data_IF_708774671915
#
_entry.id   IF_708774671915
#
_cell.length_a   1.000
_cell.length_b   1.000
_cell.length_c   1.000
_cell.angle_alpha   90.00
_cell.angle_beta   90.00
_cell.angle_gamma   90.00
#
_symmetry.space_group_name_H-M   'P 1'
#
loop_
_entity.id
_entity.type
_entity.pdbx_description
1 polymer ?
#
# COMPACT_ATOMS: atom_id res chain seq x y z
N UNK A 1 5.79 6.14 25.11
CA UNK A 1 7.01 5.36 23.86
C UNK A 1 8.07 4.37 24.98
N UNK A 2 8.27 3.09 24.45
CA UNK A 2 9.00 2.05 24.59
C UNK A 2 10.08 1.86 23.67
N UNK A 3 11.39 1.76 24.13
CA UNK A 3 12.33 1.45 23.81
C UNK A 3 13.37 0.14 24.29
N UNK A 4 13.59 -1.18 23.79
CA UNK A 4 14.00 -1.99 24.73
C UNK A 4 14.99 -3.23 23.65
N UNK A 5 16.03 -3.39 23.93
CA UNK A 5 17.03 -4.35 22.86
C UNK A 5 16.07 -5.83 22.80
N UNK A 6 16.59 -5.69 21.05
CA UNK A 6 16.38 -7.63 20.73
C UNK A 6 15.99 -8.47 21.60
N UNK A 7 16.78 -8.50 22.42
CA UNK A 7 17.37 -9.70 23.39
C UNK A 7 16.77 -9.68 24.12
N UNK A 8 16.25 -8.47 24.90
CA UNK A 8 15.64 -8.29 26.25
C UNK A 8 13.44 -8.14 25.28
N UNK A 9 13.30 -8.26 24.41
CA UNK A 9 12.02 -8.29 23.92
C UNK A 9 12.22 -9.44 23.14
N UNK A 10 12.66 -10.74 23.03
CA UNK A 10 12.23 -12.08 22.94
C UNK A 10 11.52 -12.70 23.91
N UNK A 11 11.69 -12.54 25.21
CA UNK A 11 10.99 -12.67 26.03
C UNK A 11 9.40 -12.13 26.40
N UNK A 12 9.46 -11.16 25.87
CA UNK A 12 8.48 -10.07 26.50
C UNK A 12 7.60 -9.65 25.23
N UNK A 13 7.94 -10.32 23.71
CA UNK A 13 7.26 -9.95 22.78
C UNK A 13 5.86 -9.45 22.64
N UNK A 14 4.67 -10.49 22.83
CA UNK A 14 3.59 -10.29 23.27
C UNK A 14 2.98 -9.41 23.65
N UNK A 15 3.64 -9.09 24.83
CA UNK A 15 3.15 -7.83 26.03
C UNK A 15 3.44 -6.51 25.19
N UNK A 16 4.81 -6.60 24.49
CA UNK A 16 5.00 -5.32 23.16
C UNK A 16 4.54 -4.88 22.26
N UNK A 17 3.45 -6.61 21.80
CA UNK A 17 2.56 -6.31 20.56
C UNK A 17 1.35 -5.81 21.14
N UNK A 18 0.63 -6.22 22.54
CA UNK A 18 -0.32 -5.70 23.02
C UNK A 18 -0.42 -3.77 23.11
N UNK A 19 1.16 -3.57 23.89
CA UNK A 19 1.23 -2.23 24.07
C UNK A 19 1.67 -1.24 22.76
N UNK A 20 2.03 -1.82 21.15
CA UNK A 20 1.92 -1.29 20.20
C UNK A 20 0.29 -1.19 19.27
N UNK A 21 -0.86 -2.40 19.67
CA UNK A 21 -1.74 -2.21 19.47
C UNK A 21 -2.81 -1.10 20.17
N UNK A 22 -2.20 -1.14 21.62
CA UNK A 22 -2.82 -0.08 22.26
C UNK A 22 -2.45 1.24 21.85
N UNK A 23 -1.57 1.65 21.20
CA UNK A 23 -0.98 2.55 20.29
C UNK A 23 0.00 3.16 20.72
N UNK A 24 0.87 2.55 21.73
CA UNK A 24 1.90 3.13 21.65
C UNK A 24 3.28 2.73 21.18
N UNK A 25 4.18 3.91 21.17
CA UNK A 25 5.33 3.24 20.39
C UNK A 25 6.26 2.62 20.65
N UNK A 26 6.77 1.18 19.86
CA UNK A 26 7.54 0.26 20.66
C UNK A 26 9.03 0.37 19.55
N UNK A 27 9.75 0.67 20.04
CA UNK A 27 11.15 0.59 19.14
C UNK A 27 11.97 -0.80 19.69
N UNK A 28 12.56 -1.19 18.95
CA UNK A 28 13.45 -2.36 19.00
C UNK A 28 14.46 -2.02 18.61
N UNK A 29 16.15 -2.15 19.61
CA UNK A 29 16.70 -1.63 19.04
C UNK A 29 17.92 -3.44 18.92
N UNK A 30 18.66 -3.67 17.60
CA UNK A 30 19.78 -4.40 17.94
C UNK A 30 20.51 -3.98 17.88
N UNK A 31 21.37 -5.13 18.40
CA UNK A 31 23.06 -4.94 18.97
C UNK A 31 24.00 -4.06 18.04
N UNK A 32 23.28 -4.14 16.60
CA UNK A 32 24.34 -3.50 15.54
C UNK A 32 24.24 -1.72 15.78
N UNK A 33 22.99 -1.26 16.63
CA UNK A 33 22.41 -0.06 16.70
C UNK A 33 21.40 0.13 15.55
N UNK A 34 20.74 -1.43 14.99
CA UNK A 34 19.60 -0.92 13.70
C UNK A 34 18.50 -0.38 14.75
N UNK A 35 17.37 0.12 14.66
CA UNK A 35 16.13 0.21 15.11
C UNK A 35 15.00 0.10 14.35
N UNK A 36 14.31 -0.73 15.04
CA UNK A 36 12.70 -1.17 14.25
C UNK A 36 11.61 -0.61 15.07
N UNK A 37 10.31 -0.64 14.33
CA UNK A 37 9.41 -0.18 15.05
C UNK A 37 8.05 -1.37 15.06
N UNK A 38 7.44 -1.36 16.00
CA UNK A 38 6.28 -2.51 16.02
C UNK A 38 4.90 -1.47 15.41
N UNK A 39 4.43 -2.23 14.74
CA UNK A 39 3.07 -1.03 13.95
C UNK A 39 2.19 -2.27 13.78
N UNK A 40 1.07 -1.97 14.53
CA UNK A 40 -0.32 -3.01 14.42
C UNK A 40 -0.88 -2.91 12.89
N UNK A 41 -0.47 -4.10 11.99
CA UNK A 41 -1.07 -3.77 10.40
C UNK A 41 -2.92 -3.97 10.90
N UNK A 42 -3.24 -3.21 9.89
CA UNK A 42 -4.58 -3.32 9.97
C UNK A 42 -5.18 -4.86 9.65
N UNK A 43 -5.90 -5.90 10.42
CA UNK A 43 -6.09 -6.90 9.92
C UNK A 43 -6.35 -6.85 8.21
N UNK A 44 -5.44 -8.31 7.65
CA UNK A 44 -5.47 -8.39 5.85
C UNK A 44 -6.84 -8.34 6.13
N UNK A 45 -7.93 -7.89 5.64
CA UNK A 45 -9.04 -8.14 5.08
C UNK A 45 -9.17 -9.16 4.46
N UNK A 46 -9.68 -10.37 5.15
CA UNK A 46 -9.79 -11.98 4.63
C UNK A 46 -10.28 -11.99 2.88
N UNK A 47 -9.19 -12.25 2.29
CA UNK A 47 -9.38 -12.39 0.76
C UNK A 47 -10.99 -12.99 0.29
N UNK A 48 -11.90 -12.14 1.05
CA UNK A 48 -13.72 -12.29 0.87
C UNK A 48 -13.74 -11.12 0.18
N UNK A 49 -13.27 -10.05 -0.59
CA UNK A 49 -14.18 -9.33 -1.27
C UNK A 49 -14.93 -9.75 -2.17
N UNK A 50 -15.72 -10.16 -1.16
CA UNK A 50 -17.37 -10.17 -2.21
C UNK A 50 -17.63 -8.97 -1.89
N UNK A 51 -16.90 -8.07 -2.67
CA UNK A 51 -17.42 -6.49 -3.20
C UNK A 51 -18.05 -6.30 -4.46
N UNK A 52 -19.40 -6.19 -4.40
CA UNK A 52 -19.96 -7.10 -5.54
C UNK A 52 -19.47 -6.57 -6.74
N UNK A 53 -19.25 -7.57 -7.48
CA UNK A 53 -18.13 -7.04 -9.18
C UNK A 53 -19.07 -5.70 -9.79
N UNK A 54 -18.22 -5.03 -9.66
CA UNK A 54 -18.06 -3.45 -10.22
C UNK A 54 -17.02 -4.27 -11.83
N UNK A 55 -17.58 -5.11 -11.95
CA UNK A 55 -17.89 -5.61 -13.63
C UNK A 55 -16.90 -4.13 -14.29
N UNK A 56 -15.55 -3.85 -14.73
CA UNK A 56 -14.72 -3.81 -15.09
C UNK A 56 -13.85 -2.76 -15.29
N UNK A 57 -13.27 -2.78 -14.12
CA UNK A 57 -12.04 -1.85 -13.44
C UNK A 57 -10.64 -2.88 -14.02
N UNK A 58 -10.19 -2.49 -14.63
CA UNK A 58 -9.22 -2.96 -15.43
C UNK A 58 -8.25 -1.46 -14.74
N UNK A 59 -7.30 -1.91 -13.79
CA UNK A 59 -6.13 -0.93 -12.91
C UNK A 59 -6.35 -0.87 -11.57
N UNK A 60 -6.20 -1.81 -10.42
CA UNK A 60 -6.23 -1.82 -9.30
C UNK A 60 -4.91 -1.29 -8.58
N UNK A 61 -3.92 -1.69 -9.12
CA UNK A 61 -2.82 -1.52 -8.47
C UNK A 61 -2.32 0.07 -8.55
N UNK A 62 -2.41 1.12 -9.40
CA UNK A 62 -2.52 2.69 -9.20
C UNK A 62 -3.41 3.45 -9.12
N UNK A 63 -4.49 3.09 -8.80
CA UNK A 63 -5.33 4.15 -8.23
C UNK A 63 -5.33 4.84 -6.81
N UNK A 64 -4.32 4.26 -6.02
CA UNK A 64 -3.99 4.55 -4.92
C UNK A 64 -3.35 6.23 -5.17
N UNK A 65 -2.42 6.12 -6.67
CA UNK A 65 -1.32 7.35 -7.03
C UNK A 65 -2.02 8.29 -8.02
N UNK A 66 -2.85 7.32 -8.83
CA UNK A 66 -3.49 8.01 -10.13
C UNK A 66 -4.59 8.94 -9.65
N UNK A 67 -5.48 8.47 -8.60
CA UNK A 67 -6.59 9.30 -7.95
C UNK A 67 -7.82 8.60 -9.18
N UNK A 68 -8.72 9.12 -8.43
CA UNK A 68 -10.17 7.83 -8.57
C UNK A 68 -10.98 9.21 -9.68
N UNK A 69 -10.61 8.39 -10.72
CA UNK A 69 -11.32 9.29 -12.11
C UNK A 69 -12.52 8.90 -12.75
N UNK A 70 -13.53 10.04 -12.61
CA UNK A 70 -15.11 9.99 -12.95
C UNK A 70 -14.75 9.31 -14.40
N UNK A 71 -16.05 9.32 -14.80
CA UNK A 71 -16.13 8.60 -16.50
C UNK A 71 -15.93 9.72 -17.57
N UNK A 72 -16.37 10.90 -17.35
CA UNK A 72 -16.18 12.11 -17.97
C UNK A 72 -14.78 12.60 -18.35
N UNK A 73 -13.76 12.13 -17.11
CA UNK A 73 -12.70 12.61 -16.88
C UNK A 73 -11.73 11.75 -17.87
N UNK A 74 -12.05 10.37 -17.69
CA UNK A 74 -11.40 9.19 -18.55
C UNK A 74 -12.18 9.40 -20.02
N UNK A 75 -13.42 9.78 -20.42
CA UNK A 75 -13.57 9.72 -21.54
C UNK A 75 -12.68 11.18 -22.42
N UNK A 76 -12.86 11.94 -21.51
CA UNK A 76 -11.75 13.01 -22.01
C UNK A 76 -10.42 13.37 -21.92
N UNK A 77 -9.84 12.67 -21.11
CA UNK A 77 -8.07 11.83 -21.87
C UNK A 77 -8.38 10.81 -22.70
N UNK A 78 -9.17 10.07 -23.03
CA UNK A 78 -8.74 9.08 -24.05
C UNK A 78 -9.27 9.79 -25.29
N UNK A 79 -10.53 10.68 -25.47
CA UNK A 79 -9.96 11.96 -26.68
C UNK A 79 -8.99 12.86 -26.92
N UNK A 80 -7.93 13.32 -26.39
CA UNK A 80 -6.90 13.70 -26.11
C UNK A 80 -5.48 12.66 -26.59
N UNK A 81 -5.89 11.15 -25.93
CA UNK A 81 -4.75 9.96 -26.32
C UNK A 81 -4.88 10.53 -27.99
N UNK A 82 -6.18 10.17 -28.38
CA UNK A 82 -6.62 9.35 -29.79
C UNK A 82 -5.33 9.93 -30.68
N UNK A 83 -4.92 11.23 -30.38
CA UNK A 83 -4.07 12.42 -31.29
C UNK A 83 -2.64 11.49 -31.71
N UNK A 84 -2.30 11.01 -30.63
CA UNK A 84 -0.68 10.53 -30.40
C UNK A 84 -0.89 8.74 -30.05
N UNK A 85 -1.74 8.45 -30.96
CA UNK A 85 -1.87 6.75 -31.03
C UNK A 85 -1.85 6.59 -32.56
N UNK A 86 -1.74 7.56 -33.31
CA UNK A 86 -1.37 7.18 -34.58
C UNK A 86 -0.22 6.81 -34.88
N UNK A 87 0.08 5.85 -35.00
CA UNK A 87 1.21 4.93 -35.41
C UNK A 87 1.77 5.35 -36.95
N UNK A 88 2.82 6.24 -36.57
CA UNK A 88 3.65 6.96 -38.47
C UNK A 88 4.54 5.55 -38.52
N UNK A 89 3.91 4.47 -39.64
CA UNK A 89 4.49 3.13 -40.07
C UNK A 89 6.04 3.71 -40.82
N UNK A 90 6.03 5.13 -41.55
CA UNK A 90 7.71 5.63 -41.84
C UNK A 90 8.64 5.46 -40.75
N UNK A 91 8.42 6.14 -39.44
CA UNK A 91 9.36 6.08 -38.21
C UNK A 91 9.65 3.97 -38.29
N UNK A 92 8.89 3.18 -38.45
CA UNK A 92 9.42 2.02 -38.31
C UNK A 92 9.62 0.90 -39.34
N UNK A 93 10.08 1.56 -40.56
CA UNK A 93 10.83 0.64 -42.07
C UNK A 93 12.21 1.25 -41.73
#
# INVERSE_FOLDING_TARGET
MIKVNLKDAEGDLEHLVEEAAGGEEVILTRGDGARFRIVPLQPAATESQELPARLGAIGNSLDRFIGIWSAEEEEEFLKAIEVFEEIDESLWS
#
